data_IF_447476206561
#
_entry.id   IF_447476206561
#
_cell.length_a   1.000
_cell.length_b   1.000
_cell.length_c   1.000
_cell.angle_alpha   90.00
_cell.angle_beta   90.00
_cell.angle_gamma   90.00
#
_symmetry.space_group_name_H-M   'P 1'
#
loop_
_entity.id
_entity.type
_entity.pdbx_description
1 polymer ?
#
# COMPACT_ATOMS: atom_id res chain seq x y z
N UNK A 1 -24.57 6.01 2.95
CA UNK A 1 -22.81 5.86 2.63
C UNK A 1 -22.70 7.51 2.41
N UNK A 2 -23.01 8.21 1.35
CA UNK A 2 -22.88 9.56 1.66
C UNK A 2 -22.31 10.53 2.73
N UNK A 3 -23.28 10.01 3.76
CA UNK A 3 -22.74 10.80 5.44
C UNK A 3 -21.09 10.10 5.87
N UNK A 4 -21.31 9.31 5.69
CA UNK A 4 -20.11 8.33 6.32
C UNK A 4 -19.22 8.70 5.05
N UNK A 5 -18.96 8.59 3.70
CA UNK A 5 -18.20 9.36 2.81
C UNK A 5 -17.33 10.86 3.12
N UNK A 6 -18.70 11.55 3.43
CA UNK A 6 -18.42 12.93 3.85
C UNK A 6 -17.61 12.84 4.71
N UNK A 7 -17.82 12.49 6.45
CA UNK A 7 -17.27 12.54 7.59
C UNK A 7 -15.90 12.00 7.57
N UNK A 8 -15.71 11.07 6.54
CA UNK A 8 -14.04 10.44 6.46
C UNK A 8 -13.48 11.32 5.22
N UNK A 9 -14.04 11.76 4.92
CA UNK A 9 -13.43 12.82 4.10
C UNK A 9 -12.94 14.24 4.89
N UNK A 10 -14.15 14.73 5.19
CA UNK A 10 -13.58 16.06 6.60
C UNK A 10 -12.63 15.46 7.47
N UNK A 11 -13.00 14.40 8.24
CA UNK A 11 -11.52 13.74 9.40
C UNK A 11 -10.27 13.85 8.50
N UNK A 12 -9.91 13.27 7.25
CA UNK A 12 -8.93 12.47 6.81
C UNK A 12 -8.22 13.48 6.12
N UNK A 13 -9.26 14.80 5.34
CA UNK A 13 -8.54 15.34 4.37
C UNK A 13 -8.62 15.10 2.77
N UNK A 14 -9.07 13.77 2.66
CA UNK A 14 -8.90 13.20 1.09
C UNK A 14 -10.45 13.58 0.30
N UNK A 15 -10.05 14.58 -0.17
CA UNK A 15 -11.43 15.07 -1.24
C UNK A 15 -12.68 13.94 -1.67
N UNK A 16 -11.62 12.74 -2.12
CA UNK A 16 -12.94 11.56 -2.57
C UNK A 16 -12.44 10.24 -1.61
N UNK A 17 -13.70 10.05 -1.28
CA UNK A 17 -14.53 8.79 -0.37
C UNK A 17 -14.99 7.67 -0.93
N UNK A 18 -14.76 6.94 -1.11
CA UNK A 18 -15.99 5.91 -1.62
C UNK A 18 -16.02 4.58 -0.76
N UNK A 19 -17.28 4.63 0.01
CA UNK A 19 -17.38 3.32 0.92
C UNK A 19 -18.01 1.99 0.74
N UNK A 20 -17.14 1.14 0.76
CA UNK A 20 -17.17 -0.26 0.70
C UNK A 20 -17.34 -1.35 2.02
N UNK A 21 -17.74 -2.52 1.17
CA UNK A 21 -18.65 -3.45 2.49
C UNK A 21 -17.57 -3.78 3.19
N UNK A 22 -15.97 -4.00 3.09
CA UNK A 22 -14.91 -4.11 3.25
C UNK A 22 -13.74 -3.72 3.18
N UNK A 23 -12.57 -3.56 4.39
CA UNK A 23 -11.11 -3.30 3.45
C UNK A 23 -10.84 -4.02 2.59
N UNK A 24 -11.03 -5.47 2.41
CA UNK A 24 -10.35 -6.36 1.41
C UNK A 24 -11.58 -5.73 0.15
N UNK A 25 -12.74 -5.37 0.55
CA UNK A 25 -13.53 -4.56 -1.18
C UNK A 25 -12.68 -3.66 -1.25
N UNK A 26 -12.16 -2.93 -0.42
CA UNK A 26 -11.36 -1.61 -0.68
C UNK A 26 -9.83 -1.44 -1.28
N UNK A 27 -8.84 -2.65 -1.28
CA UNK A 27 -7.71 -3.45 -1.42
C UNK A 27 -8.32 -3.86 -2.40
N UNK A 28 -9.33 -4.25 -3.52
CA UNK A 28 -9.54 -4.71 -4.44
C UNK A 28 -9.52 -3.79 -5.22
N UNK A 29 -10.80 -2.66 -4.75
CA UNK A 29 -11.15 -2.00 -5.95
C UNK A 29 -9.41 -1.05 -6.22
N UNK A 30 -8.94 -0.83 -5.28
CA UNK A 30 -7.92 -0.20 -5.20
C UNK A 30 -6.32 -0.92 -6.49
N UNK A 31 -6.18 -1.95 -6.29
CA UNK A 31 -5.77 -2.89 -6.86
C UNK A 31 -6.29 -2.74 -8.07
N UNK A 32 -7.44 -2.67 -9.13
CA UNK A 32 -8.14 -2.74 -10.21
C UNK A 32 -7.50 -1.47 -10.54
N UNK A 33 -8.14 -0.21 -9.85
CA UNK A 33 -8.07 1.00 -10.82
C UNK A 33 -5.96 1.19 -10.79
N UNK A 34 -5.60 1.20 -9.30
CA UNK A 34 -3.94 0.43 -10.27
C UNK A 34 -3.50 0.10 -11.51
N UNK A 35 -4.60 -0.68 -12.02
CA UNK A 35 -4.30 -1.79 -12.99
C UNK A 35 -3.49 -2.95 -12.76
N UNK A 36 -3.69 -3.33 -11.93
CA UNK A 36 -2.82 -4.66 -11.45
C UNK A 36 -3.57 -6.06 -12.72
N UNK A 37 -2.50 -6.49 -13.51
CA UNK A 37 -2.97 -7.99 -13.78
C UNK A 37 -2.51 -9.19 -13.62
N UNK A 38 -2.97 -10.36 -14.16
CA UNK A 38 -2.09 -11.38 -13.96
C UNK A 38 -0.66 -11.06 -14.11
N UNK A 39 0.36 -11.95 -13.27
CA UNK A 39 1.50 -11.96 -13.32
C UNK A 39 2.29 -10.59 -13.13
N UNK A 40 2.20 -9.52 -12.86
CA UNK A 40 2.41 -8.20 -11.89
C UNK A 40 2.57 -8.48 -11.09
N UNK A 41 3.63 -7.79 -10.22
CA UNK A 41 4.42 -7.85 -9.18
C UNK A 41 3.71 -7.20 -7.96
N UNK A 42 3.13 -7.18 -6.93
CA UNK A 42 2.43 -6.38 -6.16
C UNK A 42 3.45 -6.80 -4.52
N UNK A 43 3.92 -5.51 -4.16
CA UNK A 43 5.48 -5.64 -3.15
C UNK A 43 4.45 -4.89 -1.78
N UNK A 44 4.59 -5.55 -0.50
CA UNK A 44 3.79 -5.29 0.64
C UNK A 44 4.61 -5.40 1.84
N UNK A 45 4.23 -5.01 2.96
CA UNK A 45 5.63 -5.73 4.42
C UNK A 45 5.35 -7.87 4.11
N UNK A 46 6.29 -7.95 4.73
CA UNK A 46 6.08 -9.34 5.54
C UNK A 46 5.43 -8.71 6.96
N UNK A 47 5.45 -8.14 7.26
CA UNK A 47 3.94 -8.17 8.36
C UNK A 47 3.25 -7.45 8.30
N UNK A 48 1.74 -7.92 8.10
CA UNK A 48 0.57 -7.93 7.41
C UNK A 48 -0.40 -8.35 7.72
N UNK A 49 -2.08 -8.26 7.60
CA UNK A 49 -2.74 -8.87 7.79
C UNK A 49 -2.75 -9.54 6.46
N UNK A 50 -3.69 -10.60 6.01
CA UNK A 50 -3.43 -11.25 5.04
C UNK A 50 -4.24 -10.59 4.22
N UNK A 51 -5.10 -9.87 4.47
CA UNK A 51 -6.50 -9.04 3.74
C UNK A 51 -5.52 -8.16 2.49
N UNK A 52 -4.57 -7.69 3.13
CA UNK A 52 -3.82 -6.67 2.08
C UNK A 52 -3.14 -7.29 0.74
N UNK A 53 -3.05 -8.36 0.78
CA UNK A 53 -2.33 -9.02 -1.00
C UNK A 53 -3.31 -9.99 -1.60
N UNK A 54 -4.03 -10.38 -0.23
CA UNK A 54 -4.97 -11.85 -1.02
C UNK A 54 -6.05 -11.39 -2.46
N UNK A 55 -6.27 -10.43 -2.11
CA UNK A 55 -7.18 -9.55 -3.52
C UNK A 55 -6.26 -9.52 -4.51
N UNK A 56 -5.00 -8.76 -4.64
CA UNK A 56 -4.27 -9.18 -5.86
C UNK A 56 -4.27 -10.61 -6.40
N UNK A 57 -3.29 -11.36 -5.27
CA UNK A 57 -3.41 -12.34 -5.42
C UNK A 57 -4.27 -13.21 -6.51
N UNK A 58 -5.57 -12.93 -5.92
CA UNK A 58 -6.78 -13.40 -6.51
C UNK A 58 -6.95 -12.89 -8.23
N UNK A 59 -6.38 -11.75 -8.16
CA UNK A 59 -6.68 -11.20 -9.83
C UNK A 59 -5.35 -11.78 -10.12
N UNK A 60 -4.34 -12.56 -9.88
CA UNK A 60 -3.50 -13.51 -10.64
C UNK A 60 -2.42 -12.83 -10.33
N UNK A 61 -2.03 -11.31 -9.46
CA UNK A 61 -0.61 -11.20 -9.51
C UNK A 61 0.25 -11.95 -8.29
N UNK A 62 1.39 -11.51 -8.20
CA UNK A 62 2.82 -12.21 -7.94
C UNK A 62 3.02 -11.04 -6.73
N UNK A 63 2.91 -11.91 -5.32
CA UNK A 63 3.11 -11.06 -4.09
C UNK A 63 4.75 -10.95 -4.23
N UNK A 64 5.37 -10.04 -3.52
CA UNK A 64 6.64 -9.99 -2.86
C UNK A 64 6.55 -9.13 -1.84
N UNK A 65 7.35 -9.93 -0.84
CA UNK A 65 7.57 -9.29 0.34
C UNK A 65 8.62 -8.56 1.14
N UNK A 66 8.45 -7.67 1.41
CA UNK A 66 9.52 -6.88 1.81
C UNK A 66 9.72 -6.63 3.28
N UNK A 67 10.76 -6.89 4.02
CA UNK A 67 10.95 -6.46 5.30
C UNK A 67 10.70 -5.16 6.21
N UNK A 68 10.34 -5.58 7.19
CA UNK A 68 9.88 -4.55 8.03
C UNK A 68 11.13 -3.37 8.98
N UNK A 69 11.26 -2.50 8.99
CA UNK A 69 11.97 -1.28 10.16
C UNK A 69 11.80 -1.94 11.04
N UNK A 70 12.94 -2.36 12.12
CA UNK A 70 12.91 -3.30 13.52
C UNK A 70 12.22 -2.02 14.44
N UNK A 71 12.62 -0.25 14.26
CA UNK A 71 12.16 0.31 15.00
C UNK A 71 10.02 0.71 15.01
N UNK A 72 10.05 1.08 13.55
CA UNK A 72 8.52 0.81 13.38
C UNK A 72 7.60 -0.04 13.10
N UNK A 73 8.41 -1.62 12.64
CA UNK A 73 7.42 -2.37 12.59
C UNK A 73 6.45 -2.30 10.47
N UNK A 74 6.75 -1.37 10.17
CA UNK A 74 6.66 -1.12 8.83
C UNK A 74 7.16 -1.21 7.59
N UNK A 75 6.58 -0.58 6.68
CA UNK A 75 7.53 -1.00 5.41
C UNK A 75 8.91 -0.31 5.66
N UNK A 76 9.99 -1.05 5.83
CA UNK A 76 11.61 -0.38 5.46
C UNK A 76 11.63 0.30 3.91
N UNK A 77 11.79 1.66 4.02
CA UNK A 77 12.11 2.76 2.72
C UNK A 77 13.50 2.17 2.30
N UNK A 78 14.01 1.95 3.11
CA UNK A 78 15.74 1.45 2.84
C UNK A 78 15.75 0.47 1.80
N UNK A 79 15.34 -0.35 2.64
CA UNK A 79 15.17 -1.57 1.68
C UNK A 79 14.25 -1.86 0.73
N UNK A 80 13.50 -0.98 0.67
CA UNK A 80 12.37 -0.63 -0.79
C UNK A 80 13.13 -0.13 -2.10
N UNK A 81 14.30 0.90 -1.65
CA UNK A 81 14.93 1.33 -2.58
C UNK A 81 16.03 0.46 -2.93
N UNK A 82 16.70 -0.12 -2.58
CA UNK A 82 17.58 -1.55 -2.57
C UNK A 82 16.62 -2.34 -3.96
N UNK A 83 15.74 -2.76 -3.44
CA UNK A 83 15.51 -3.70 -4.25
C UNK A 83 14.40 -3.03 -5.55
N UNK A 84 13.75 -1.61 -5.13
CA UNK A 84 13.72 -0.94 -6.37
C UNK A 84 14.43 -0.94 -7.65
N UNK A 85 15.46 -0.86 -6.92
CA UNK A 85 16.75 -0.58 -8.11
C UNK A 85 17.67 -1.54 -8.61
N UNK A 86 17.29 -2.87 -8.20
CA UNK A 86 17.17 -4.21 -8.86
C UNK A 86 16.41 -4.63 -9.58
N UNK A 87 15.47 -4.03 -9.71
CA UNK A 87 14.27 -4.70 -10.30
C UNK A 87 14.49 -4.03 -11.25
N UNK A 88 13.91 -2.33 -11.47
CA UNK A 88 14.59 -1.40 -12.62
C UNK A 88 15.70 -2.05 -13.56
N UNK A 89 16.81 -2.72 -12.99
CA UNK A 89 18.11 -2.88 -13.57
C UNK A 89 17.38 -4.23 -14.73
N UNK A 90 16.71 -5.27 -13.76
CA UNK A 90 15.84 -6.52 -14.68
C UNK A 90 14.78 -5.73 -15.52
N UNK A 91 14.52 -4.25 -15.88
CA UNK A 91 13.17 -3.98 -16.36
C UNK A 91 12.01 -4.59 -15.57
N UNK A 92 11.82 -4.97 -14.56
CA UNK A 92 10.53 -5.47 -13.54
C UNK A 92 10.26 -4.97 -12.66
N UNK A 93 9.52 -3.79 -12.56
CA UNK A 93 9.20 -2.87 -11.47
C UNK A 93 7.99 -3.30 -10.87
N UNK A 94 7.37 -3.58 -9.73
CA UNK A 94 6.23 -3.28 -9.30
C UNK A 94 4.96 -3.08 -9.71
N UNK A 95 4.28 -3.59 -10.18
CA UNK A 95 3.06 -2.99 -10.53
C UNK A 95 2.42 -1.78 -9.14
N UNK A 96 2.34 -1.84 -8.19
CA UNK A 96 2.11 -0.84 -6.71
C UNK A 96 3.18 -1.96 -5.55
N UNK A 97 3.26 -0.56 -4.83
CA UNK A 97 3.92 -0.83 -3.75
C UNK A 97 2.51 -0.44 -2.50
N UNK A 98 2.51 -1.02 -1.61
CA UNK A 98 1.44 -1.64 -0.61
C UNK A 98 2.02 -1.44 0.76
N UNK A 99 2.26 -0.09 1.55
CA UNK A 99 2.56 -0.08 2.74
C UNK A 99 1.35 -0.34 3.86
N UNK A 100 1.76 -0.68 4.54
CA UNK A 100 0.48 -1.06 5.88
C UNK A 100 0.80 -0.09 7.03
N UNK A 101 -0.25 0.19 7.45
CA UNK A 101 -0.25 1.16 9.42
C UNK A 101 -0.63 -0.22 9.91
N UNK A 102 0.10 -0.42 10.77
CA UNK A 102 0.34 -1.95 11.52
C UNK A 102 0.02 -1.30 13.26
N UNK A 103 -1.15 -1.25 13.72
CA UNK A 103 -1.46 -1.51 14.97
C UNK A 103 -1.72 0.27 15.53
N UNK A 104 -1.99 1.15 14.70
CA UNK A 104 -1.88 2.46 14.62
C UNK A 104 -0.59 3.19 14.31
N UNK A 105 0.44 2.41 14.13
CA UNK A 105 2.15 2.90 13.74
C UNK A 105 1.44 2.97 12.31
N UNK A 106 1.55 4.13 11.51
CA UNK A 106 1.92 4.58 10.33
C UNK A 106 3.11 4.35 9.85
N UNK A 107 2.88 3.84 8.38
CA UNK A 107 3.88 3.70 7.39
C UNK A 107 4.63 5.33 7.10
N UNK A 108 6.16 5.23 6.68
CA UNK A 108 6.57 6.35 6.26
C UNK A 108 6.47 6.59 5.00
N UNK A 109 5.02 7.37 4.60
CA UNK A 109 4.60 7.21 3.61
C UNK A 109 5.54 8.18 2.54
N UNK A 110 6.02 9.38 3.36
CA UNK A 110 6.84 10.38 2.46
C UNK A 110 7.99 9.81 2.00
N UNK A 111 8.93 8.87 2.87
CA UNK A 111 9.80 8.53 2.22
C UNK A 111 10.18 7.11 1.90
N UNK A 112 8.58 6.66 1.85
CA UNK A 112 8.04 5.55 0.65
C UNK A 112 8.21 6.39 -0.52
N UNK A 113 7.08 6.96 -0.55
CA UNK A 113 6.80 7.91 -2.15
C UNK A 113 8.12 8.51 -2.36
N UNK A 114 9.58 8.82 -1.86
CA UNK A 114 10.54 9.62 -2.04
C UNK A 114 11.21 8.61 -2.95
N UNK A 115 11.03 7.09 -2.56
CA UNK A 115 11.94 6.39 -3.26
C UNK A 115 10.73 5.44 -4.37
N UNK A 116 9.73 5.40 -4.66
CA UNK A 116 8.80 5.08 -5.33
C UNK A 116 8.34 6.15 -6.65
N UNK A 117 8.10 7.19 -6.63
CA UNK A 117 8.01 8.30 -7.35
C UNK A 117 8.94 8.30 -8.87
N UNK A 118 10.76 7.97 -8.45
CA UNK A 118 11.83 8.48 -9.45
C UNK A 118 11.37 7.23 -10.82
N UNK A 119 10.72 6.03 -9.95
CA UNK A 119 10.81 4.63 -10.99
C UNK A 119 8.99 4.88 -11.66
N UNK A 120 7.75 5.89 -11.29
CA UNK A 120 6.86 6.04 -11.40
C UNK A 120 6.14 4.55 -10.53
N UNK A 121 6.43 4.09 -9.66
CA UNK A 121 5.84 2.86 -9.20
C UNK A 121 5.00 3.52 -7.97
N UNK A 122 3.33 3.23 -8.32
CA UNK A 122 2.27 3.88 -7.49
C UNK A 122 2.71 2.89 -6.07
N UNK A 123 1.81 3.98 -4.96
CA UNK A 123 1.71 3.65 -3.59
C UNK A 123 0.18 3.70 -3.12
N UNK A 124 -0.06 3.19 -2.77
CA UNK A 124 -1.29 2.48 -2.26
C UNK A 124 -1.12 2.13 -0.61
N UNK A 125 -1.60 2.61 0.37
CA UNK A 125 -1.48 2.62 2.05
C UNK A 125 -2.68 1.87 2.29
N UNK A 126 -2.24 0.46 2.67
CA UNK A 126 -3.20 -0.24 3.81
C UNK A 126 -3.56 0.35 5.31
N UNK A 127 -4.52 1.22 5.50
CA UNK A 127 -4.93 2.15 6.46
C UNK A 127 -5.61 1.90 7.54
N UNK A 128 -6.51 0.13 7.08
CA UNK A 128 -7.27 -0.40 8.02
C UNK A 128 -7.02 -0.62 9.59
N UNK A 129 -5.77 -0.38 10.06
CA UNK A 129 -5.40 0.07 11.36
C UNK A 129 -5.10 1.49 11.68
N UNK A 130 -5.25 2.62 10.56
CA UNK A 130 -4.53 3.69 10.69
C UNK A 130 -5.50 4.90 11.31
N UNK A 131 -6.58 4.91 10.69
CA UNK A 131 -7.23 5.81 11.10
C UNK A 131 -7.57 6.35 12.31
N UNK A 132 -7.01 7.99 12.45
CA UNK A 132 -6.90 8.68 13.42
C UNK A 132 -5.30 8.81 14.02
N UNK A 133 -4.08 7.90 13.33
CA UNK A 133 -3.12 7.81 13.85
C UNK A 133 -2.22 8.81 12.85
N UNK A 134 -1.09 9.32 13.35
CA UNK A 134 -0.71 10.15 12.74
C UNK A 134 0.84 10.30 12.41
N UNK A 135 1.92 10.28 11.67
CA UNK A 135 3.10 10.38 11.41
C UNK A 135 3.58 11.29 11.85
N UNK A 136 4.47 11.53 13.43
CA UNK A 136 5.27 12.46 13.84
C UNK A 136 6.43 12.95 13.44
#
# INVERSE_FOLDING_TARGET
PHAFEAAIGESTGFPHVAAVASGTAALHLGYRCLGVETGDEVWTSTLTFVATIAPAVQMGAVPRFLDVCPESWTLDAGLLSRELAKAAKRRKLPRAVVPVDLFGQCADLDAIRAVCDPWGVPVMSDSAEGLGASLR
#
